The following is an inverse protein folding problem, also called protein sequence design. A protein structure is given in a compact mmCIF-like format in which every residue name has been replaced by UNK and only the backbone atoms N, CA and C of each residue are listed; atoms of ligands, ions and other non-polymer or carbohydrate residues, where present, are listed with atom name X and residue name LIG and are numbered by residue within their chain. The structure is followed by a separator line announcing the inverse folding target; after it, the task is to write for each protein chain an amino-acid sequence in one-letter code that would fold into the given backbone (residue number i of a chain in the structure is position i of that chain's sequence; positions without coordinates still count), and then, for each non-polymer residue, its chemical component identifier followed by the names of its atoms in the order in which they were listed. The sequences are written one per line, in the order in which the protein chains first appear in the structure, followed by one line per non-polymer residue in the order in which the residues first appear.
data_IF_933821801005
#
_entry.id   IF_933821801005
#
_cell.length_a   1.000
_cell.length_b   1.000
_cell.length_c   1.000
_cell.angle_alpha   90.00
_cell.angle_beta   90.00
_cell.angle_gamma   90.00
#
_symmetry.space_group_name_H-M   'P 1'
#
loop_
_entity.id
_entity.type
_entity.pdbx_description
1 polymer ?
#
# COMPACT_ATOMS: atom_id res chain seq x y z
N UNK A 1 3.26 -24.57 20.11
CA UNK A 1 4.52 -25.54 20.33
C UNK A 1 3.35 -26.67 21.19
N UNK A 2 2.02 -26.53 21.50
CA UNK A 2 1.45 -27.43 22.33
C UNK A 2 0.71 -28.63 20.96
N UNK A 3 0.79 -28.13 19.55
CA UNK A 3 0.56 -28.59 18.84
C UNK A 3 1.63 -29.81 18.03
N UNK A 4 2.41 -29.79 18.39
CA UNK A 4 3.67 -30.33 18.08
C UNK A 4 3.94 -31.95 19.12
N UNK A 5 3.84 -31.51 20.46
CA UNK A 5 3.43 -32.84 21.03
C UNK A 5 2.27 -33.70 21.06
N UNK A 6 1.38 -32.76 20.64
CA UNK A 6 -0.07 -33.93 20.59
C UNK A 6 0.02 -34.96 19.31
N UNK A 7 0.69 -33.83 18.04
CA UNK A 7 1.24 -34.69 16.66
C UNK A 7 2.23 -35.66 16.96
N UNK A 8 3.29 -35.72 17.87
CA UNK A 8 4.18 -36.51 18.36
C UNK A 8 3.65 -37.69 19.01
N UNK A 9 2.90 -37.40 19.98
CA UNK A 9 2.33 -38.66 20.93
C UNK A 9 1.53 -39.30 20.08
N UNK A 10 0.62 -38.66 18.81
CA UNK A 10 -0.28 -39.83 18.53
C UNK A 10 0.12 -40.29 17.45
N UNK A 11 1.52 -40.29 16.94
CA UNK A 11 2.21 -41.07 15.80
C UNK A 11 3.09 -42.01 16.86
N UNK A 12 3.47 -41.89 18.42
CA UNK A 12 3.90 -43.09 18.75
C UNK A 12 3.19 -43.75 19.56
N UNK A 13 2.33 -43.54 19.60
CA UNK A 13 0.59 -43.88 19.94
C UNK A 13 0.23 -45.17 18.76
N UNK A 14 0.41 -44.50 17.51
CA UNK A 14 0.16 -45.72 16.15
C UNK A 14 1.07 -46.53 16.08
N UNK A 15 2.19 -46.05 16.13
CA UNK A 15 3.38 -47.38 16.65
C UNK A 15 3.49 -48.21 17.49
N UNK A 16 3.29 -47.32 18.58
CA UNK A 16 3.18 -49.30 19.39
C UNK A 16 2.09 -50.01 19.43
N UNK A 17 0.89 -48.93 18.81
CA UNK A 17 -0.51 -50.06 18.25
C UNK A 17 -0.19 -50.88 17.02
N UNK A 18 0.53 -50.87 16.09
CA UNK A 18 1.14 -51.66 14.97
C UNK A 18 2.14 -52.15 15.37
N UNK A 19 2.99 -52.02 16.65
CA UNK A 19 4.18 -52.63 17.52
C UNK A 19 3.23 -53.79 17.68
N UNK A 20 2.23 -53.76 18.78
CA UNK A 20 1.40 -54.32 19.72
C UNK A 20 0.57 -55.43 18.81
N UNK A 21 0.09 -54.72 17.63
CA UNK A 21 -0.57 -55.74 16.46
C UNK A 21 0.44 -57.08 16.09
N UNK A 22 1.77 -56.73 15.68
CA UNK A 22 2.49 -57.52 15.10
C UNK A 22 3.14 -58.49 16.20
N UNK A 23 3.27 -57.88 17.09
CA UNK A 23 3.77 -58.98 18.02
C UNK A 23 2.48 -59.99 18.64
N UNK A 24 1.50 -59.26 18.42
CA UNK A 24 0.33 -60.80 19.03
C UNK A 24 -0.01 -61.58 17.57
N UNK A 25 0.06 -61.23 15.94
CA UNK A 25 0.11 -61.90 15.13
C UNK A 25 1.42 -62.95 14.86
N UNK A 26 2.31 -62.40 14.97
CA UNK A 26 4.14 -63.40 16.24
C UNK A 26 3.41 -64.56 16.72
N UNK A 27 2.77 -63.77 17.81
CA UNK A 27 2.50 -64.98 19.18
C UNK A 27 1.08 -65.92 18.98
N UNK A 28 -0.26 -65.58 18.01
CA UNK A 28 -0.57 -65.81 17.51
C UNK A 28 -0.78 -67.15 16.32
N UNK A 29 0.60 -67.02 15.12
CA UNK A 29 1.01 -67.80 14.49
C UNK A 29 1.79 -68.74 15.04
N UNK A 30 2.41 -68.27 16.37
CA UNK A 30 3.62 -69.81 16.94
C UNK A 30 2.45 -70.17 17.84
N UNK A 31 1.13 -70.01 18.67
CA UNK A 31 0.52 -70.76 19.06
C UNK A 31 -0.41 -71.77 18.48
N UNK A 32 -0.82 -71.32 16.91
CA UNK A 32 -1.93 -72.16 16.23
C UNK A 32 -0.33 -73.12 15.06
N UNK A 33 0.62 -72.88 14.96
CA UNK A 33 1.56 -73.99 14.77
C UNK A 33 1.76 -74.66 15.43
N UNK A 34 1.41 -74.87 16.91
CA UNK A 34 2.15 -75.98 17.21
C UNK A 34 1.61 -76.87 17.35
N UNK A 35 -0.06 -77.31 17.12
CA UNK A 35 -0.58 -78.35 16.84
C UNK A 35 -0.02 -78.95 15.18
N UNK A 36 0.29 -78.46 13.66
CA UNK A 36 0.85 -79.12 12.59
C UNK A 36 2.27 -79.50 12.59
N UNK A 37 2.10 -80.78 12.34
CA UNK A 37 3.27 -81.75 12.06
C UNK A 37 4.32 -80.87 11.00
N UNK A 38 4.72 -79.67 11.05
CA UNK A 38 5.61 -78.98 9.90
C UNK A 38 6.96 -78.74 10.70
N UNK A 39 8.08 -79.47 9.88
CA UNK A 39 9.33 -79.04 10.38
C UNK A 39 9.54 -78.06 10.99
N UNK A 40 10.02 -78.21 12.57
CA UNK A 40 9.94 -76.58 13.18
C UNK A 40 10.93 -75.47 12.81
N UNK A 41 11.81 -76.02 11.90
CA UNK A 41 13.06 -75.06 11.20
C UNK A 41 12.23 -74.23 10.46
N UNK A 42 11.15 -75.03 9.02
CA UNK A 42 10.47 -73.94 8.33
C UNK A 42 9.85 -72.74 8.85
N UNK A 43 9.52 -73.06 10.22
CA UNK A 43 8.59 -72.64 11.27
C UNK A 43 9.19 -71.10 11.42
N UNK A 44 10.32 -71.43 12.10
CA UNK A 44 11.39 -70.49 12.63
C UNK A 44 11.73 -69.40 11.34
N UNK A 45 11.82 -69.78 10.45
CA UNK A 45 12.45 -69.22 9.53
C UNK A 45 11.45 -68.22 8.80
N UNK A 46 10.55 -68.67 8.66
CA UNK A 46 8.65 -67.92 8.54
C UNK A 46 8.57 -66.53 9.24
N UNK A 47 8.94 -66.87 10.89
CA UNK A 47 8.33 -65.81 11.96
C UNK A 47 9.62 -64.93 11.75
N UNK A 48 10.69 -65.64 11.11
CA UNK A 48 11.94 -64.66 11.13
C UNK A 48 11.65 -63.43 10.05
N UNK A 49 11.44 -63.89 9.46
CA UNK A 49 11.19 -63.13 7.85
C UNK A 49 10.11 -61.98 8.32
N UNK A 50 8.89 -62.52 8.72
CA UNK A 50 7.88 -61.82 9.05
C UNK A 50 8.11 -60.94 10.43
N UNK A 51 8.95 -61.35 10.96
CA UNK A 51 9.60 -60.31 11.97
C UNK A 51 10.64 -59.03 11.46
N UNK A 52 11.19 -59.23 10.62
CA UNK A 52 12.06 -58.75 9.80
C UNK A 52 11.28 -58.05 8.95
N UNK A 53 10.27 -58.27 8.28
CA UNK A 53 9.76 -57.21 7.84
C UNK A 53 8.64 -56.24 8.23
N UNK A 54 8.11 -56.62 9.65
CA UNK A 54 7.28 -55.88 10.30
C UNK A 54 8.49 -54.49 10.77
N UNK A 55 9.12 -54.98 11.01
CA UNK A 55 10.53 -54.21 11.28
C UNK A 55 11.21 -52.98 10.63
N UNK A 56 11.14 -53.53 9.55
CA UNK A 56 11.23 -52.65 8.21
C UNK A 56 10.19 -51.68 7.67
N UNK A 57 8.75 -52.30 8.02
CA UNK A 57 7.59 -51.33 7.91
C UNK A 57 7.31 -50.24 9.26
N UNK A 58 7.86 -50.97 10.49
CA UNK A 58 8.01 -49.72 11.32
C UNK A 58 8.71 -48.60 11.50
N UNK A 59 10.12 -49.15 10.91
CA UNK A 59 11.31 -48.32 10.56
C UNK A 59 11.13 -47.20 9.43
N UNK A 60 10.54 -47.92 8.17
CA UNK A 60 10.18 -47.05 6.99
C UNK A 60 9.14 -46.20 6.97
N UNK A 61 7.86 -46.46 7.88
CA UNK A 61 6.98 -45.29 8.21
C UNK A 61 7.81 -44.47 9.09
N UNK A 62 7.90 -45.02 10.19
CA UNK A 62 8.46 -43.43 11.23
C UNK A 62 9.22 -42.36 10.58
N UNK A 63 10.31 -43.10 9.64
CA UNK A 63 11.26 -42.37 8.74
C UNK A 63 10.39 -41.60 7.78
N UNK A 64 9.27 -41.84 7.22
CA UNK A 64 8.53 -41.50 6.48
C UNK A 64 7.63 -40.60 6.63
N UNK A 65 7.33 -40.65 8.18
CA UNK A 65 6.29 -39.50 9.25
C UNK A 65 7.02 -38.46 9.40
N UNK A 66 8.55 -38.75 9.83
CA UNK A 66 9.51 -37.66 10.37
C UNK A 66 9.80 -36.36 9.09
N UNK A 67 9.78 -37.47 8.27
CA UNK A 67 10.73 -36.67 7.08
C UNK A 67 9.09 -35.79 6.60
N UNK A 68 7.72 -35.95 6.17
CA UNK A 68 6.59 -35.16 6.34
C UNK A 68 6.71 -34.07 7.78
N UNK A 69 6.77 -34.52 8.62
CA UNK A 69 6.46 -33.37 9.47
C UNK A 69 7.33 -32.44 8.95
N UNK A 70 8.90 -32.26 8.92
CA UNK A 70 9.79 -31.30 8.19
C UNK A 70 9.20 -30.77 7.03
N UNK A 71 8.54 -31.96 6.35
CA UNK A 71 8.15 -31.11 4.83
C UNK A 71 6.79 -29.82 5.31
N UNK A 72 5.88 -30.33 5.83
CA UNK A 72 4.81 -29.26 6.30
C UNK A 72 5.31 -28.35 6.91
N UNK A 73 6.09 -28.01 8.25
CA UNK A 73 7.13 -27.02 8.86
C UNK A 73 7.55 -26.00 7.80
N UNK A 74 8.61 -26.39 6.87
CA UNK A 74 8.94 -25.64 5.76
C UNK A 74 8.37 -25.33 4.77
N UNK A 75 7.20 -26.10 4.36
CA UNK A 75 6.00 -25.45 3.29
C UNK A 75 5.59 -24.20 3.74
N UNK A 76 4.81 -24.71 5.67
CA UNK A 76 3.80 -23.85 6.05
C UNK A 76 4.54 -22.46 6.50
N UNK A 77 6.01 -22.53 6.50
CA UNK A 77 6.92 -20.99 6.60
C UNK A 77 6.98 -20.49 5.33
N UNK A 78 7.41 -21.26 4.06
CA UNK A 78 7.14 -20.80 2.80
C UNK A 78 6.24 -20.04 2.62
N UNK A 79 4.64 -20.48 2.78
CA UNK A 79 3.66 -19.42 2.49
C UNK A 79 2.93 -18.41 3.41
N UNK A 80 3.78 -18.72 4.49
CA UNK A 80 3.94 -17.30 5.36
C UNK A 80 4.36 -16.03 5.14
N UNK A 81 5.85 -16.77 4.65
CA UNK A 81 6.90 -15.53 3.59
C UNK A 81 6.24 -15.33 2.46
N UNK A 82 5.83 -16.25 1.76
CA UNK A 82 5.09 -15.94 0.41
C UNK A 82 3.83 -14.90 0.61
N UNK A 83 3.22 -14.81 1.54
CA UNK A 83 1.94 -14.14 1.38
C UNK A 83 2.75 -13.16 2.43
N UNK A 84 3.33 -12.37 2.99
CA UNK A 84 3.94 -11.25 3.63
C UNK A 84 4.60 -10.99 2.40
N UNK A 85 5.67 -11.59 1.49
CA UNK A 85 6.12 -11.03 0.46
C UNK A 85 4.75 -10.45 -0.78
N UNK A 86 3.59 -11.01 -0.93
CA UNK A 86 2.48 -10.72 -1.88
C UNK A 86 1.89 -9.41 -1.12
N UNK A 87 1.77 -9.39 0.31
CA UNK A 87 1.18 -8.53 1.42
C UNK A 87 2.02 -7.00 1.11
N UNK A 88 3.47 -7.22 0.83
CA UNK A 88 4.51 -5.74 0.67
C UNK A 88 4.19 -5.56 -0.86
N UNK A 89 4.52 -6.16 -1.44
CA UNK A 89 4.10 -6.12 -3.18
C UNK A 89 3.07 -5.24 -3.43
N UNK A 90 1.77 -5.62 -2.69
CA UNK A 90 0.63 -4.91 -3.11
C UNK A 90 0.57 -3.58 -2.54
N UNK A 91 0.93 -3.31 -1.58
CA UNK A 91 1.36 -2.33 -0.61
C UNK A 91 2.04 -1.44 -1.43
N UNK A 92 3.50 -1.80 -1.77
CA UNK A 92 4.19 -0.86 -2.67
C UNK A 92 3.67 -0.40 -3.94
N UNK A 93 2.39 -1.18 -4.43
CA UNK A 93 1.88 -1.32 -6.00
C UNK A 93 0.75 0.25 -5.54
N UNK A 94 0.40 -0.01 -4.57
CA UNK A 94 -0.47 1.20 -4.22
C UNK A 94 -0.18 2.28 -4.07
N UNK A 95 1.10 2.39 -3.32
CA UNK A 95 1.99 3.68 -2.80
C UNK A 95 2.08 4.36 -4.21
N UNK A 96 2.93 3.47 -5.30
CA UNK A 96 3.67 3.90 -6.45
C UNK A 96 2.41 4.48 -7.49
N UNK A 97 1.33 3.64 -7.44
CA UNK A 97 0.20 4.13 -8.26
C UNK A 97 -0.18 5.62 -7.12
N UNK A 98 -0.53 5.53 -5.99
CA UNK A 98 -0.59 7.02 -5.67
C UNK A 98 0.34 8.22 -5.81
N UNK A 99 1.93 7.79 -6.15
CA UNK A 99 2.25 8.87 -6.60
C UNK A 99 2.74 9.34 -7.48
N UNK A 100 2.44 8.10 -8.61
CA UNK A 100 1.80 8.78 -9.95
C UNK A 100 0.72 9.43 -9.98
N UNK A 101 -0.48 9.50 -9.46
CA UNK A 101 -1.58 10.33 -9.42
C UNK A 101 -1.71 11.40 -8.63
N UNK A 102 -1.01 11.14 -7.69
CA UNK A 102 -0.40 13.00 -7.01
C UNK A 102 0.63 13.85 -7.53
N UNK A 103 1.61 12.92 -8.43
CA UNK A 103 2.85 13.84 -9.69
C UNK A 103 1.85 13.82 -10.85
N UNK A 104 0.63 13.75 -11.01
CA UNK A 104 0.29 14.10 -12.12
C UNK A 104 -0.87 15.27 -11.97
N UNK A 105 -1.17 15.27 -10.61
CA UNK A 105 -2.13 16.76 -10.24
C UNK A 105 -1.46 17.72 -9.72
N UNK A 106 -0.48 17.44 -9.66
CA UNK A 106 1.29 18.70 -9.35
C UNK A 106 1.29 19.23 -10.51
N UNK A 107 1.42 18.43 -11.49
CA UNK A 107 2.32 18.91 -13.04
C UNK A 107 0.93 19.52 -13.88
N UNK A 108 -0.30 19.57 -12.90
CA UNK A 108 -1.78 19.87 -13.84
C UNK A 108 -1.71 21.25 -13.40
N UNK A 109 -1.26 21.25 -11.81
CA UNK A 109 -1.57 22.69 -11.20
C UNK A 109 0.04 23.42 -12.02
N UNK A 110 0.88 22.86 -12.37
CA UNK A 110 2.14 23.76 -12.26
C UNK A 110 1.51 23.85 -14.05
N UNK A 111 1.21 23.60 -14.65
CA UNK A 111 1.07 23.51 -16.32
C UNK A 111 -0.30 24.85 -15.81
N UNK A 112 -0.98 24.85 -15.22
CA UNK A 112 -2.01 25.91 -15.06
C UNK A 112 -1.45 27.20 -14.80
N UNK A 113 -0.55 26.94 -13.73
CA UNK A 113 0.48 28.20 -13.50
C UNK A 113 1.15 28.76 -14.62
N UNK A 114 1.88 28.12 -15.06
CA UNK A 114 2.92 28.27 -16.13
C UNK A 114 1.91 29.34 -17.40
N UNK A 115 0.62 28.54 -17.68
CA UNK A 115 -0.20 28.92 -18.75
C UNK A 115 -0.69 30.53 -18.51
N UNK A 116 -1.25 30.44 -17.21
CA UNK A 116 -1.06 31.93 -16.64
C UNK A 116 -0.40 32.92 -16.59
N UNK A 117 0.98 32.76 -16.43
CA UNK A 117 2.19 33.18 -16.66
C UNK A 117 1.99 33.56 -18.02
N UNK A 118 2.31 32.58 -18.90
CA UNK A 118 2.85 32.40 -20.34
C UNK A 118 1.49 34.31 -21.01
N UNK A 119 0.28 33.98 -21.06
CA UNK A 119 -0.53 35.37 -20.99
C UNK A 119 -0.56 36.48 -20.26
N UNK A 120 0.85 36.65 -19.64
CA UNK A 120 0.87 38.33 -18.47
C UNK A 120 0.38 38.22 -17.19
N UNK A 121 -0.47 37.15 -16.87
CA UNK A 121 -0.88 37.25 -15.75
C UNK A 121 -0.21 36.85 -14.12
N UNK A 122 0.40 37.59 -14.24
CA UNK A 122 2.14 37.62 -13.12
C UNK A 122 2.75 38.70 -12.68
N UNK A 123 2.86 38.70 -11.23
CA UNK A 123 3.56 39.95 -11.46
C UNK A 123 5.61 39.26 -11.39
N UNK A 124 5.40 38.34 -11.63
CA UNK A 124 6.84 37.96 -11.77
C UNK A 124 8.02 38.52 -12.62
N UNK A 125 7.37 39.16 -13.77
CA UNK A 125 8.27 40.20 -14.19
C UNK A 125 8.08 41.56 -14.78
N UNK A 126 7.06 42.11 -13.28
CA UNK A 126 6.77 43.66 -12.33
C UNK A 126 6.15 43.81 -14.24
N UNK A 127 5.28 43.61 -14.87
CA UNK A 127 4.19 43.43 -16.07
C UNK A 127 2.85 43.07 -16.26
N UNK A 128 2.41 42.58 -14.61
CA UNK A 128 0.91 42.93 -14.46
C UNK A 128 0.10 43.29 -15.19
N UNK A 129 -0.84 42.89 -15.82
CA UNK A 129 -1.56 43.48 -16.14
C UNK A 129 -2.82 44.76 -15.56
N UNK A 130 -2.78 46.10 -15.75
CA UNK A 130 -3.77 46.74 -14.67
C UNK A 130 -5.18 46.06 -14.60
N UNK A 131 -6.28 46.04 -16.02
CA UNK A 131 -7.15 45.24 -16.33
C UNK A 131 -6.93 44.25 -16.97
N UNK A 132 -7.89 43.04 -16.69
CA UNK A 132 -8.08 41.66 -17.63
C UNK A 132 -8.53 42.20 -18.75
N UNK A 133 -7.97 41.91 -19.79
CA UNK A 133 -8.26 41.89 -21.31
C UNK A 133 -8.83 40.51 -21.64
N UNK A 134 -10.71 40.74 -22.56
CA UNK A 134 -10.94 39.66 -23.02
C UNK A 134 -10.27 38.32 -23.06
N UNK A 135 -9.22 38.33 -23.72
CA UNK A 135 -8.09 37.26 -23.52
C UNK A 135 -7.71 36.55 -22.33
N UNK A 136 -7.43 37.28 -21.26
CA UNK A 136 -7.38 37.40 -20.14
C UNK A 136 -8.38 36.41 -19.38
N UNK A 137 -9.25 36.97 -19.51
CA UNK A 137 -10.40 36.07 -19.05
C UNK A 137 -10.74 34.74 -19.23
N UNK A 138 -11.23 34.31 -20.38
CA UNK A 138 -10.81 33.37 -21.58
C UNK A 138 -10.00 32.43 -21.05
N UNK A 139 -8.57 32.96 -20.79
CA UNK A 139 -7.56 31.73 -20.80
C UNK A 139 -7.88 31.64 -18.96
N UNK A 140 -7.93 32.62 -17.98
CA UNK A 140 -8.23 32.48 -16.65
C UNK A 140 -9.04 31.45 -16.32
N UNK A 141 -10.16 31.48 -16.42
CA UNK A 141 -11.74 30.48 -17.02
C UNK A 141 -11.00 29.15 -17.15
N UNK A 142 -10.67 28.72 -18.57
CA UNK A 142 -9.89 28.00 -19.16
C UNK A 142 -9.25 26.96 -17.78
N UNK A 143 -8.15 27.81 -17.58
CA UNK A 143 -7.31 27.36 -15.89
C UNK A 143 -7.76 27.10 -14.75
N UNK A 144 -9.12 27.69 -14.55
CA UNK A 144 -9.69 27.01 -13.19
C UNK A 144 -10.31 25.87 -13.29
N UNK A 145 -10.55 25.71 -15.09
CA UNK A 145 -11.37 24.32 -15.11
C UNK A 145 -10.50 23.08 -14.64
N UNK A 146 -9.29 23.94 -15.30
CA UNK A 146 -7.76 22.35 -14.94
C UNK A 146 -7.61 22.17 -13.59
N UNK A 147 -7.43 23.49 -12.60
CA UNK A 147 -7.65 23.61 -11.63
C UNK A 147 -8.41 22.63 -10.24
N UNK A 148 -9.62 22.90 -10.52
CA UNK A 148 -11.02 22.22 -10.00
C UNK A 148 -10.80 20.85 -10.18
N UNK A 149 -10.53 20.54 -11.22
CA UNK A 149 -10.07 19.06 -11.48
C UNK A 149 -9.55 18.61 -10.82
N UNK A 150 -7.71 19.48 -10.74
CA UNK A 150 -6.79 19.20 -9.93
C UNK A 150 -7.03 19.06 -8.15
N UNK A 151 -8.41 19.77 -7.91
CA UNK A 151 -8.51 20.11 -6.40
C UNK A 151 -9.39 18.93 -6.18
N UNK A 152 -10.32 18.13 -6.90
CA UNK A 152 -11.24 17.01 -6.62
C UNK A 152 -10.26 15.87 -6.78
N UNK A 153 -9.31 15.87 -7.52
CA UNK A 153 -8.64 14.86 -7.64
C UNK A 153 -7.81 14.44 -6.25
N UNK A 154 -7.50 15.67 -6.15
CA UNK A 154 -7.08 15.81 -4.49
C UNK A 154 -7.80 15.10 -3.41
N UNK A 155 -9.28 15.62 -3.33
CA UNK A 155 -9.86 15.05 -2.34
C UNK A 155 -10.33 13.80 -2.64
N UNK A 156 -10.10 13.05 -3.80
CA UNK A 156 -10.05 11.37 -4.01
C UNK A 156 -9.29 11.28 -3.64
N UNK A 157 -7.91 11.62 -3.13
CA UNK A 157 -6.39 10.98 -2.77
C UNK A 157 -7.01 11.18 -1.62
N UNK A 158 -7.25 12.49 -0.94
CA UNK A 158 -7.30 12.75 0.56
C UNK A 158 -8.30 11.58 0.97
N UNK A 159 -9.25 11.31 0.76
CA UNK A 159 -10.45 10.20 1.38
C UNK A 159 -9.76 8.49 0.97
N UNK A 160 -8.87 7.86 0.35
CA UNK A 160 -8.25 7.44 -0.42
C UNK A 160 -7.06 7.05 0.71
N UNK A 161 -6.05 7.74 0.95
CA UNK A 161 -5.76 7.68 2.54
C UNK A 161 -6.13 7.87 3.50
N UNK A 162 -7.49 7.98 3.60
CA UNK A 162 -7.81 7.68 5.17
C UNK A 162 -8.23 6.34 5.28
N UNK A 163 -8.89 5.15 3.92
CA UNK A 163 -9.44 3.80 4.22
C UNK A 163 -8.34 2.99 3.70
N UNK A 164 -7.10 3.36 3.11
CA UNK A 164 -6.86 2.04 2.49
C UNK A 164 -5.18 2.02 3.53
N UNK A 165 -4.94 0.54 4.05
CA UNK A 165 -4.33 0.03 5.05
C UNK A 165 -2.75 0.36 4.56
N UNK A 166 -2.56 0.79 3.39
CA UNK A 166 -1.02 0.86 3.16
C UNK A 166 -0.71 2.48 3.32
N UNK A 167 -1.78 3.60 3.93
CA UNK A 167 -1.18 5.20 4.25
C UNK A 167 -1.43 4.97 6.06
N UNK A 168 -2.25 3.95 6.69
CA UNK A 168 -2.21 3.97 8.37
C UNK A 168 -1.45 4.63 9.00
N UNK A 169 -0.67 4.38 8.40
CA UNK A 169 1.21 4.43 8.98
C UNK A 169 1.37 5.64 9.07
N UNK A 170 0.86 6.54 7.83
CA UNK A 170 1.46 7.93 7.39
C UNK A 170 0.27 9.32 8.03
N UNK A 171 0.37 9.29 9.13
CA UNK A 171 -1.00 9.73 9.78
C UNK A 171 -0.46 11.72 9.08
N UNK A 172 0.16 12.18 8.64
CA UNK A 172 0.57 13.35 8.83
C UNK A 172 0.04 13.83 6.86
N UNK A 173 0.46 12.46 6.40
CA UNK A 173 -0.41 12.36 4.82
C UNK A 173 -1.24 13.07 4.40
N UNK A 174 -3.02 13.37 5.26
CA UNK A 174 -4.18 13.64 4.99
C UNK A 174 -3.94 15.06 5.83
N UNK A 175 -3.09 15.59 6.58
CA UNK A 175 -3.01 17.11 6.86
C UNK A 175 -2.72 17.52 5.22
N UNK A 176 -1.46 16.85 4.90
CA UNK A 176 -0.65 17.77 3.77
C UNK A 176 -1.71 17.61 2.81
N UNK A 177 -2.51 16.70 2.52
CA UNK A 177 -3.08 16.96 0.95
C UNK A 177 -4.52 18.01 1.24
N UNK A 178 -4.86 17.74 2.51
CA UNK A 178 -5.53 18.92 2.83
C UNK A 178 -5.18 20.21 2.98
N UNK A 179 -4.01 20.33 3.43
CA UNK A 179 -3.35 21.37 3.00
C UNK A 179 -3.00 22.09 1.60
N UNK A 180 -2.92 20.80 0.86
CA UNK A 180 -2.74 21.35 -0.62
C UNK A 180 -4.06 21.23 -1.37
N UNK A 181 -5.36 20.64 -0.72
CA UNK A 181 -6.34 21.30 -1.08
C UNK A 181 -7.24 22.56 -1.15
N UNK A 182 -6.49 22.83 0.23
CA UNK A 182 -7.46 24.39 0.60
C UNK A 182 -6.70 25.23 -0.33
N UNK A 183 -5.21 25.08 -0.27
CA UNK A 183 -4.59 25.92 -1.37
C UNK A 183 -5.31 25.90 -2.82
N UNK A 184 -5.96 25.37 -3.18
CA UNK A 184 -6.46 25.25 -4.38
C UNK A 184 -7.89 26.13 -4.23
N UNK A 185 -8.62 25.67 -3.38
CA UNK A 185 -9.89 26.16 -2.86
C UNK A 185 -9.75 27.51 -2.68
N UNK A 186 -8.94 28.00 -2.18
CA UNK A 186 -8.51 29.51 -1.89
C UNK A 186 -8.62 30.24 -3.51
N UNK A 187 -7.78 29.87 -4.18
CA UNK A 187 -7.70 30.28 -5.49
C UNK A 187 -8.83 30.16 -6.86
N UNK A 188 -9.98 29.00 -6.62
CA UNK A 188 -11.34 28.75 -7.02
C UNK A 188 -12.19 30.02 -6.09
N UNK A 189 -12.30 29.96 -5.12
CA UNK A 189 -12.89 30.83 -4.12
C UNK A 189 -12.95 32.29 -4.74
N UNK A 190 -11.88 32.32 -4.78
CA UNK A 190 -11.31 33.87 -5.55
C UNK A 190 -11.85 33.74 -7.22
N UNK A 191 -11.90 32.70 -8.46
CA UNK A 191 -12.46 32.90 -9.22
C UNK A 191 -13.68 32.55 -9.65
N UNK A 192 -14.64 31.80 -8.14
CA UNK A 192 -15.97 32.28 -7.95
C UNK A 192 -16.80 33.93 -7.41
N UNK A 193 -16.04 34.44 -6.94
CA UNK A 193 -16.34 35.45 -6.60
C UNK A 193 -16.24 36.73 -7.75
N UNK A 194 -15.45 36.75 -8.84
CA UNK A 194 -15.13 37.48 -9.70
C UNK A 194 -15.45 37.12 -11.26
N UNK A 195 -15.64 35.57 -11.55
CA UNK A 195 -15.91 35.29 -12.64
C UNK A 195 -17.27 35.39 -13.15
N UNK A 196 -18.11 35.40 -12.22
CA UNK A 196 -19.33 36.08 -12.97
C UNK A 196 -18.91 37.42 -13.88
N UNK A 197 -18.50 38.62 -13.13
CA UNK A 197 -18.47 39.63 -13.55
C UNK A 197 -17.68 39.49 -14.90
N UNK A 198 -16.68 38.32 -15.70
CA UNK A 198 -16.21 38.28 -16.76
C UNK A 198 -17.21 38.24 -17.67
N UNK A 199 -18.75 37.64 -17.51
CA UNK A 199 -19.68 37.11 -18.50
C UNK A 199 -20.30 38.01 -18.72
N UNK A 200 -20.51 39.29 -17.72
CA UNK A 200 -21.25 40.48 -17.79
C UNK A 200 -20.28 41.40 -18.47
N UNK A 201 -19.29 40.87 -18.68
CA UNK A 201 -18.11 42.18 -19.39
C UNK A 201 -17.90 43.79 -18.20
N UNK A 202 -17.59 43.10 -16.94
CA UNK A 202 -17.18 43.71 -16.05
C UNK A 202 -15.55 44.10 -15.93
N UNK A 203 -14.70 45.36 -16.35
CA UNK A 203 -13.68 45.25 -15.93
C UNK A 203 -12.69 44.82 -14.65
N UNK A 204 -12.87 43.62 -14.58
CA UNK A 204 -11.44 43.49 -12.94
C UNK A 204 -10.22 43.76 -13.18
N UNK A 205 -9.85 44.21 -12.13
CA UNK A 205 -8.37 44.79 -12.02
C UNK A 205 -7.71 43.30 -11.22
N UNK A 206 -6.11 43.60 -12.40
CA UNK A 206 -5.20 42.28 -11.60
C UNK A 206 -5.02 42.30 -10.34
N UNK A 207 -5.01 43.74 -9.89
CA UNK A 207 -4.85 43.90 -8.29
C UNK A 207 -6.23 43.19 -7.36
N UNK A 208 -7.10 43.26 -7.78
CA UNK A 208 -8.24 42.40 -6.88
C UNK A 208 -7.91 41.10 -6.93
N UNK A 209 -7.07 40.49 -7.58
CA UNK A 209 -7.28 39.23 -7.62
C UNK A 209 -5.63 38.76 -7.05
N UNK A 210 -5.57 39.08 -5.55
CA UNK A 210 -4.37 38.66 -4.37
C UNK A 210 -3.87 37.49 -4.91
N UNK A 211 -4.93 36.30 -4.84
CA UNK A 211 -4.55 34.47 -4.76
C UNK A 211 -4.20 34.23 -5.80
N UNK A 212 -4.75 35.11 -7.18
CA UNK A 212 -4.34 34.72 -8.63
C UNK A 212 -2.49 35.77 -8.61
N UNK A 213 -2.43 36.23 -8.18
CA UNK A 213 -1.34 37.27 -7.79
C UNK A 213 -0.20 36.39 -7.06
N UNK A 214 -0.73 36.03 -5.97
CA UNK A 214 0.42 35.17 -5.50
C UNK A 214 0.34 33.68 -6.13
N UNK A 215 -0.15 33.20 -6.65
CA UNK A 215 -0.69 31.49 -7.91
C UNK A 215 0.53 32.20 -8.52
N UNK A 216 0.40 32.90 -9.80
CA UNK A 216 1.65 33.12 -10.63
C UNK A 216 2.79 34.19 -10.43
N UNK A 217 2.76 34.62 -8.94
CA UNK A 217 3.76 36.01 -8.65
C UNK A 217 5.35 35.08 -8.02
N UNK A 218 6.12 36.11 -7.92
CA UNK A 218 7.67 35.55 -7.48
C UNK A 218 7.42 34.62 -6.58
N UNK A 219 8.57 33.67 -6.40
CA UNK A 219 8.20 32.77 -5.41
C UNK A 219 9.20 33.58 -4.13
N UNK A 220 9.73 34.56 -3.68
CA UNK A 220 10.54 34.91 -2.99
C UNK A 220 9.89 36.40 -2.42
N UNK A 221 9.51 36.48 -2.94
CA UNK A 221 8.51 38.05 -2.57
C UNK A 221 7.61 37.83 -1.25
N UNK A 222 7.69 38.58 -0.15
CA UNK A 222 6.52 38.52 1.10
C UNK A 222 5.64 39.32 0.90
N UNK A 223 4.60 38.04 0.31
CA UNK A 223 3.27 38.48 1.11
C UNK A 223 2.40 38.33 1.82
N UNK A 224 1.99 39.66 2.64
CA UNK A 224 1.74 39.69 4.02
C UNK A 224 -0.25 40.00 3.70
N UNK A 225 -0.76 38.78 3.90
CA UNK A 225 -2.04 38.95 3.60
C UNK A 225 -2.53 39.47 4.94
N UNK A 226 -3.44 40.63 5.12
CA UNK A 226 -3.94 41.67 6.04
C UNK A 226 -4.72 40.86 6.76
N UNK A 227 -5.23 39.65 6.51
CA UNK A 227 -6.92 39.73 6.97
C UNK A 227 -7.13 38.19 7.38
N UNK A 228 -6.06 37.23 7.07
CA UNK A 228 -5.97 35.88 7.93
C UNK A 228 -5.05 35.31 8.37
N UNK A 229 -4.91 36.23 8.93
CA UNK A 229 -3.24 36.33 10.46
C UNK A 229 -3.52 34.37 10.75
N UNK A 230 -3.91 33.52 10.43
CA UNK A 230 -3.28 32.40 11.10
C UNK A 230 -1.82 32.11 10.43
N UNK A 231 -0.88 32.36 11.25
CA UNK A 231 0.90 32.13 10.57
C UNK A 231 0.82 30.74 9.88
N UNK A 232 0.90 31.14 8.58
CA UNK A 232 1.47 30.38 7.28
C UNK A 232 1.59 31.32 6.46
N UNK A 233 2.88 31.28 5.67
CA UNK A 233 3.05 31.89 3.92
C UNK A 233 2.28 30.76 3.42
N UNK A 234 1.01 30.53 2.71
CA UNK A 234 0.14 30.30 1.63
C UNK A 234 0.79 30.61 0.59
N UNK A 235 1.52 29.96 -0.01
CA UNK A 235 2.26 30.02 -1.75
C UNK A 235 2.00 29.01 -2.24
N UNK A 236 2.08 28.44 -3.76
CA UNK A 236 2.20 27.47 -4.14
C UNK A 236 3.73 26.78 -4.17
N UNK A 237 4.64 27.86 -4.19
CA UNK A 237 5.92 27.34 -4.36
C UNK A 237 6.78 26.42 -2.85
N UNK A 238 5.67 27.43 -1.68
CA UNK A 238 6.68 27.14 -0.24
C UNK A 238 5.68 26.62 0.60
N UNK A 239 4.74 26.45 0.26
CA UNK A 239 3.71 25.50 1.15
C UNK A 239 2.81 24.36 -0.13
N UNK A 240 2.22 24.59 -1.10
CA UNK A 240 2.31 23.25 -1.85
C UNK A 240 3.34 22.73 -2.63
N UNK A 241 4.48 23.37 -2.90
CA UNK A 241 5.61 22.31 -3.25
C UNK A 241 6.22 21.26 -2.43
N UNK A 242 6.44 22.15 -1.01
CA UNK A 242 6.97 21.45 0.05
C UNK A 242 6.27 20.19 0.81
N UNK A 243 4.77 20.75 0.86
CA UNK A 243 3.88 20.02 0.96
C UNK A 243 4.22 18.39 0.34
N UNK A 244 3.54 18.64 -1.12
CA UNK A 244 4.08 17.70 -2.16
C UNK A 244 5.31 17.00 -1.97
N UNK A 245 6.77 17.91 -1.64
CA UNK A 245 8.05 17.04 -1.49
C UNK A 245 7.85 16.41 -0.14
N UNK A 246 6.90 16.85 1.20
CA UNK A 246 7.18 16.46 2.19
C UNK A 246 6.25 14.88 1.70
N UNK A 247 5.50 14.68 1.05
CA UNK A 247 4.37 13.34 0.88
C UNK A 247 5.08 12.74 0.26
N UNK A 248 5.83 12.92 -0.85
CA UNK A 248 6.51 12.16 -2.06
C UNK A 248 7.53 11.36 -0.72
N UNK A 249 8.56 12.41 -0.12
CA UNK A 249 9.51 11.93 0.74
C UNK A 249 8.90 10.88 1.93
N UNK A 250 7.84 10.86 2.63
CA UNK A 250 7.25 10.11 3.55
C UNK A 250 6.94 8.63 2.67
N UNK A 251 6.60 8.70 1.45
CA UNK A 251 5.77 7.50 1.06
C UNK A 251 7.06 6.77 0.35
N UNK A 252 8.19 7.72 -0.05
CA UNK A 252 9.46 6.60 -0.38
C UNK A 252 9.79 5.79 0.67
N UNK A 253 10.15 6.77 1.47
CA UNK A 253 10.84 6.22 2.84
C UNK A 253 10.30 4.85 3.43
N UNK A 254 8.83 4.47 3.34
CA UNK A 254 8.44 3.68 3.13
C UNK A 254 8.48 2.48 2.40
N UNK A 255 8.88 2.78 0.61
CA UNK A 255 9.10 1.69 -0.10
C UNK A 255 10.70 0.87 0.07
N UNK A 256 11.43 2.01 0.39
CA UNK A 256 12.88 1.02 0.85
C UNK A 256 12.28 0.13 2.13
#
# INVERSE_FOLDING_TARGET
MLDKRIKLKYIAFILTLFFGIAIALVIGLWVKTTDSKINGEIRVEVVKSLLQFAVIIIVGGTVTALFKLIEIERNRKQRITEQKRNENRIRAEIRTDYLKRLGVIYRNVKASRRALRAIGLTTKYNNAPQSLSPKHMETYKKQMIEINNAQLALEGLKIEAKSLPAFIILPTLHSNLEQMEDYLRQILGEYEKYGPLFDIGTSVNFSDLERLAEFTGKTKASFQFKKYAKKTNYRLKSHFSDVYESVIGMIRHQLV
#
